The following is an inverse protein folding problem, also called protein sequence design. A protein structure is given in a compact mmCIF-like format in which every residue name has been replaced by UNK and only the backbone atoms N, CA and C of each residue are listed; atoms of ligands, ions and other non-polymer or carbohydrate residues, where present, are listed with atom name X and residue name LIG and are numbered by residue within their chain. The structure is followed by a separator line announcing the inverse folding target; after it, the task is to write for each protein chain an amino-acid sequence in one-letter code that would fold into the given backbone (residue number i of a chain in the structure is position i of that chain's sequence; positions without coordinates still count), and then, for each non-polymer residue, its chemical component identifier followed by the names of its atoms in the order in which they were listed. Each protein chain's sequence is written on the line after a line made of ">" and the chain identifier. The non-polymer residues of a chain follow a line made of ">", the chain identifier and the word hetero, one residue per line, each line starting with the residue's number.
data_IF_494277617301
#
_entry.id   IF_494277617301
#
_cell.length_a   1.000
_cell.length_b   1.000
_cell.length_c   1.000
_cell.angle_alpha   90.00
_cell.angle_beta   90.00
_cell.angle_gamma   90.00
#
_symmetry.space_group_name_H-M   'P 1'
#
loop_
_entity.id
_entity.type
_entity.pdbx_description
1 polymer ?
#
# COMPACT_ATOMS: atom_id res chain seq x y z
N UNK A 1 -26.63 36.09 6.15
CA UNK A 1 -27.12 34.89 5.96
C UNK A 1 -26.41 33.53 5.99
N UNK A 2 -26.29 33.18 6.81
CA UNK A 2 -25.72 31.81 7.13
C UNK A 2 -25.82 30.60 6.36
N UNK A 3 -24.62 30.02 5.12
CA UNK A 3 -25.66 28.82 4.83
C UNK A 3 -25.47 27.56 5.49
N UNK A 4 -26.89 26.98 6.17
CA UNK A 4 -26.15 25.46 6.86
C UNK A 4 -25.77 24.59 6.55
N UNK A 5 -24.63 24.24 6.93
CA UNK A 5 -23.80 22.44 6.30
C UNK A 5 -24.85 21.72 6.63
N UNK A 6 -25.46 21.16 5.74
CA UNK A 6 -26.30 20.02 5.62
C UNK A 6 -25.13 18.99 6.42
N UNK A 7 -26.01 18.00 7.57
CA UNK A 7 -25.59 17.66 8.70
C UNK A 7 -25.71 16.11 8.00
N UNK A 8 -23.89 15.87 7.41
CA UNK A 8 -23.99 13.96 6.98
C UNK A 8 -24.05 13.57 8.17
N UNK A 9 -25.10 12.44 7.92
CA UNK A 9 -25.45 11.78 9.03
C UNK A 9 -24.58 11.31 10.15
N UNK A 10 -24.86 10.88 11.53
CA UNK A 10 -24.13 10.38 12.93
C UNK A 10 -23.26 9.06 12.39
N UNK A 11 -22.27 9.03 12.04
CA UNK A 11 -21.60 7.53 12.11
C UNK A 11 -21.74 6.75 13.23
N UNK A 12 -22.90 5.90 13.43
CA UNK A 12 -22.86 5.01 14.88
C UNK A 12 -20.90 4.64 15.31
N UNK A 13 -21.33 5.35 16.72
CA UNK A 13 -20.16 4.94 17.64
C UNK A 13 -19.45 4.01 17.75
N UNK A 14 -19.38 2.83 16.73
CA UNK A 14 -18.47 1.90 17.51
C UNK A 14 -17.90 2.10 18.48
N UNK A 15 -18.01 1.28 19.86
CA UNK A 15 -17.30 2.00 20.97
C UNK A 15 -15.68 0.98 20.27
N UNK A 16 -15.21 1.75 19.85
CA UNK A 16 -13.59 0.39 19.58
C UNK A 16 -13.03 0.30 21.18
N UNK A 17 -13.49 -1.01 21.31
CA UNK A 17 -12.16 -1.83 22.27
C UNK A 17 -11.04 -1.78 22.13
N UNK A 18 -9.93 -1.73 22.37
CA UNK A 18 -8.22 -1.82 22.36
C UNK A 18 -8.23 -2.59 20.75
N UNK A 19 -7.79 -1.40 20.17
CA UNK A 19 -7.05 -1.92 18.30
C UNK A 19 -6.10 -3.19 18.88
N UNK A 20 -6.75 -4.30 18.03
CA UNK A 20 -5.48 -4.92 17.85
C UNK A 20 -4.39 -4.75 17.65
N UNK A 21 -2.84 -5.08 18.27
CA UNK A 21 -1.94 -4.32 17.56
C UNK A 21 -1.71 -5.29 16.74
N UNK A 22 -1.34 -5.33 15.26
CA UNK A 22 -1.26 -6.31 14.37
C UNK A 22 0.23 -5.81 13.89
N UNK A 23 1.40 -6.79 13.61
CA UNK A 23 2.55 -6.40 12.89
C UNK A 23 2.24 -7.06 12.19
N UNK A 24 2.42 -7.39 10.58
CA UNK A 24 1.88 -7.78 9.68
C UNK A 24 3.64 -7.77 8.72
N UNK A 25 3.73 -8.79 8.64
CA UNK A 25 5.30 -9.11 7.82
C UNK A 25 4.79 -8.13 6.27
N UNK A 26 6.11 -7.38 5.99
CA UNK A 26 6.40 -6.42 4.69
C UNK A 26 6.29 -7.29 3.49
N UNK A 27 6.74 -8.68 3.21
CA UNK A 27 6.87 -9.34 2.54
C UNK A 27 6.31 -10.79 2.51
N UNK A 28 5.25 -11.19 1.38
CA UNK A 28 4.63 -12.34 1.95
C UNK A 28 4.85 -13.66 1.55
N UNK A 29 4.90 -14.73 2.53
CA UNK A 29 5.70 -15.93 2.74
C UNK A 29 5.36 -16.51 1.68
N UNK A 30 4.01 -16.44 0.75
CA UNK A 30 3.62 -17.22 -0.01
C UNK A 30 4.21 -17.78 -1.40
N UNK A 31 5.63 -16.57 -1.50
CA UNK A 31 6.13 -16.67 -3.00
C UNK A 31 7.43 -16.59 -2.34
N UNK A 32 8.35 -17.52 -2.51
CA UNK A 32 10.03 -17.97 -1.77
C UNK A 32 10.68 -16.85 -2.84
N UNK A 33 11.63 -15.82 -2.59
CA UNK A 33 12.54 -15.18 -2.86
C UNK A 33 13.77 -15.83 -3.58
N UNK A 34 14.38 -15.87 -4.57
CA UNK A 34 15.00 -16.47 -5.37
C UNK A 34 14.69 -17.84 -6.11
N UNK A 35 13.62 -18.20 -5.83
CA UNK A 35 13.29 -19.40 -6.41
C UNK A 35 11.44 -19.21 -7.26
N UNK A 36 10.85 -18.10 -6.99
CA UNK A 36 9.74 -17.45 -7.63
C UNK A 36 10.10 -16.67 -8.89
N UNK A 37 9.60 -16.46 -9.62
CA UNK A 37 9.24 -15.82 -10.73
C UNK A 37 8.15 -14.85 -10.65
N UNK A 38 7.87 -13.15 -10.54
CA UNK A 38 6.93 -12.45 -10.38
C UNK A 38 6.94 -12.21 -12.10
N UNK A 39 5.72 -12.80 -13.11
CA UNK A 39 5.90 -12.52 -14.06
C UNK A 39 5.22 -11.09 -14.65
N UNK A 40 4.20 -10.48 -13.90
CA UNK A 40 3.30 -9.38 -13.72
C UNK A 40 3.25 -8.84 -12.09
N UNK A 41 4.30 -7.71 -11.74
CA UNK A 41 3.73 -7.14 -10.58
C UNK A 41 3.45 -5.81 -10.90
N UNK A 42 2.14 -5.53 -10.64
CA UNK A 42 1.18 -4.23 -10.18
C UNK A 42 1.55 -3.37 -9.26
N UNK A 43 1.96 -2.29 -9.52
CA UNK A 43 2.47 -1.60 -8.28
C UNK A 43 1.23 -0.59 -7.98
N UNK A 44 1.27 0.17 -6.40
CA UNK A 44 0.26 1.15 -6.85
C UNK A 44 0.36 1.45 -4.71
N UNK A 45 -0.42 2.79 -4.68
CA UNK A 45 -0.43 3.35 -4.12
C UNK A 45 -2.08 3.42 -3.23
N UNK A 46 -2.01 2.85 -2.05
CA UNK A 46 -3.46 3.69 -1.48
C UNK A 46 -3.50 4.21 -0.03
N UNK A 47 -4.40 4.82 0.21
CA UNK A 47 -4.07 6.25 1.15
C UNK A 47 -5.46 6.32 2.20
N UNK A 48 -5.85 6.51 3.17
CA UNK A 48 -6.73 6.69 4.13
C UNK A 48 -6.06 7.59 5.37
N UNK A 49 -7.46 7.59 6.32
CA UNK A 49 -7.28 8.35 7.92
C UNK A 49 -7.14 7.00 8.71
N UNK A 50 -6.36 7.34 10.12
CA UNK A 50 -6.73 6.26 10.75
C UNK A 50 -6.71 6.61 12.37
N UNK A 51 -8.24 7.04 12.68
CA UNK A 51 -8.75 7.43 13.79
C UNK A 51 -9.20 8.83 13.71
N UNK A 52 -8.01 9.49 13.31
CA UNK A 52 -8.83 11.06 12.93
C UNK A 52 -7.96 11.41 11.51
N UNK A 53 -8.44 12.91 10.69
CA UNK A 53 -8.58 13.20 9.69
C UNK A 53 -6.24 13.66 9.38
N UNK A 54 -6.35 14.11 10.90
CA UNK A 54 -4.78 14.44 10.88
C UNK A 54 -3.61 13.41 10.92
N UNK A 55 -4.19 12.01 10.86
CA UNK A 55 -3.33 10.66 11.03
C UNK A 55 -3.52 10.10 9.62
N UNK A 56 -3.49 10.85 8.41
CA UNK A 56 -3.15 9.97 6.41
C UNK A 56 -2.25 9.18 6.70
N UNK A 57 -2.46 7.83 6.46
CA UNK A 57 -1.26 6.79 6.51
C UNK A 57 -1.56 6.61 4.89
N UNK A 58 -0.64 6.42 4.02
CA UNK A 58 -0.01 5.62 3.10
C UNK A 58 0.26 4.40 2.92
N UNK A 59 -0.27 3.32 1.85
CA UNK A 59 0.28 2.04 1.64
C UNK A 59 0.89 2.25 0.27
N UNK A 60 1.93 1.62 -0.17
CA UNK A 60 2.50 1.08 -1.13
C UNK A 60 2.14 -0.41 -1.29
N UNK A 61 2.18 -0.92 -2.00
CA UNK A 61 2.05 -2.66 -2.80
C UNK A 61 2.82 -2.99 -4.22
N UNK A 62 3.23 -3.85 -3.99
CA UNK A 62 3.22 -4.95 -4.97
C UNK A 62 2.72 -5.68 -5.42
N UNK A 63 1.75 -6.05 -6.08
CA UNK A 63 0.80 -6.96 -6.62
C UNK A 63 1.09 -8.18 -7.80
N UNK A 64 1.13 -9.64 -7.42
CA UNK A 64 1.24 -10.40 -8.56
C UNK A 64 -0.38 -10.74 -9.15
N UNK A 65 -0.32 -10.45 -10.00
CA UNK A 65 -1.64 -10.21 -11.04
C UNK A 65 -1.81 -12.00 -11.50
N UNK A 66 -0.89 -12.69 -11.09
CA UNK A 66 -1.14 -14.12 -11.58
C UNK A 66 -1.21 -14.83 -10.30
N UNK A 67 -0.89 -14.63 -9.46
CA UNK A 67 -1.03 -15.55 -8.08
C UNK A 67 -1.97 -14.46 -7.20
N UNK A 68 -2.49 -13.23 -8.04
CA UNK A 68 -3.48 -12.97 -7.23
C UNK A 68 -3.14 -12.49 -5.68
N UNK A 69 -1.93 -11.89 -5.85
CA UNK A 69 -1.52 -12.23 -4.20
C UNK A 69 -0.08 -10.78 -4.28
N UNK A 70 -0.73 -10.16 -2.96
CA UNK A 70 0.67 -8.90 -2.39
C UNK A 70 1.70 -9.61 -2.19
N UNK A 71 2.87 -8.71 -2.96
CA UNK A 71 4.50 -9.85 -2.76
C UNK A 71 4.87 -9.37 -1.74
N UNK A 72 4.70 -7.31 -1.58
CA UNK A 72 5.39 -6.65 -0.60
C UNK A 72 4.60 -5.48 -0.26
N UNK A 73 4.75 -4.90 0.52
CA UNK A 73 4.58 -3.49 0.66
C UNK A 73 4.83 -3.20 1.71
N UNK A 74 4.83 -1.42 1.96
CA UNK A 74 5.41 -0.96 3.20
C UNK A 74 4.32 0.62 3.26
N UNK A 75 4.45 0.78 4.56
CA UNK A 75 3.68 1.84 5.11
C UNK A 75 4.96 3.34 5.22
N UNK A 76 4.69 4.04 4.48
CA UNK A 76 5.05 5.67 4.95
C UNK A 76 4.59 6.72 4.03
N UNK A 77 5.35 8.19 4.02
CA UNK A 77 4.44 8.85 2.63
C UNK A 77 4.31 8.82 1.72
N UNK A 78 4.12 9.56 0.98
CA UNK A 78 3.65 9.69 -0.40
C UNK A 78 5.21 9.79 -1.54
N UNK A 79 6.33 9.43 -1.05
CA UNK A 79 7.83 10.11 -1.39
C UNK A 79 8.88 8.90 -2.08
N UNK A 80 9.27 9.27 -2.77
CA UNK A 80 10.57 8.43 -3.59
C UNK A 80 10.95 7.25 -2.33
N UNK A 81 11.35 7.70 -0.96
CA UNK A 81 11.88 7.13 -0.03
C UNK A 81 11.29 5.67 0.69
N UNK A 82 9.68 6.09 0.12
CA UNK A 82 8.84 5.07 0.64
C UNK A 82 9.20 3.73 -0.21
N UNK A 83 9.47 4.51 -1.92
CA UNK A 83 9.16 3.44 -3.03
C UNK A 83 10.45 2.72 -2.82
N UNK A 84 11.47 3.41 -2.72
CA UNK A 84 12.70 2.95 -2.41
C UNK A 84 12.67 1.47 -1.76
N UNK A 85 12.02 1.58 -0.62
CA UNK A 85 11.87 0.73 0.43
C UNK A 85 11.33 -0.31 0.13
N UNK A 86 9.95 -0.29 -0.84
CA UNK A 86 9.24 -1.31 -1.83
C UNK A 86 10.13 -1.95 -2.49
N UNK A 87 11.19 -1.31 -3.09
CA UNK A 87 11.93 -1.97 -4.40
C UNK A 87 12.88 -2.68 -3.97
N UNK A 88 13.35 -2.59 -2.72
CA UNK A 88 14.12 -2.95 -1.56
C UNK A 88 13.84 -4.38 -1.38
N UNK A 89 12.91 -4.47 -1.14
CA UNK A 89 12.06 -5.29 -0.47
C UNK A 89 11.77 -6.61 -1.83
N UNK A 90 11.53 -6.30 -2.94
CA UNK A 90 11.18 -6.77 -4.50
C UNK A 90 12.80 -7.18 -5.09
N UNK A 91 13.76 -6.59 -5.05
CA UNK A 91 15.13 -6.77 -5.21
C UNK A 91 15.39 -8.37 -5.06
N UNK A 92 14.63 -9.12 -4.14
CA UNK A 92 14.82 -10.35 -4.01
C UNK A 92 14.41 -11.22 -4.81
N UNK A 93 13.24 -10.87 -5.63
CA UNK A 93 12.60 -11.61 -6.66
C UNK A 93 12.93 -11.14 -8.37
N UNK A 94 12.70 -11.79 -8.79
CA UNK A 94 12.85 -11.87 -10.85
C UNK A 94 11.50 -11.49 -10.67
N UNK A 95 11.38 -9.83 -11.40
CA UNK A 95 10.16 -9.31 -11.91
C UNK A 95 10.35 -9.40 -13.03
N UNK A 96 9.49 -10.11 -13.93
CA UNK A 96 9.71 -10.04 -15.32
C UNK A 96 8.92 -8.26 -15.91
N UNK A 97 7.92 -8.01 -15.76
CA UNK A 97 6.94 -7.06 -16.20
C UNK A 97 6.55 -6.34 -14.68
N UNK A 98 6.68 -4.97 -14.88
CA UNK A 98 6.47 -3.92 -13.86
C UNK A 98 4.72 -3.37 -15.04
N UNK A 99 3.85 -3.12 -13.73
CA UNK A 99 2.69 -2.61 -14.16
C UNK A 99 2.42 -1.52 -13.43
N UNK A 100 2.40 -0.30 -14.04
CA UNK A 100 2.30 0.99 -13.00
C UNK A 100 1.11 2.18 -13.58
N UNK A 101 0.45 2.81 -12.87
CA UNK A 101 -0.34 3.92 -13.45
C UNK A 101 0.32 4.99 -14.43
N UNK A 102 1.46 5.29 -14.36
CA UNK A 102 2.52 6.11 -14.68
C UNK A 102 2.87 7.30 -14.20
N UNK A 103 2.14 7.03 -12.90
CA UNK A 103 2.99 7.99 -12.18
C UNK A 103 4.62 8.88 -12.16
N UNK A 104 4.84 9.64 -12.19
CA UNK A 104 6.09 9.62 -12.71
C UNK A 104 7.67 9.77 -11.48
N UNK A 105 6.97 9.23 -10.12
CA UNK A 105 7.81 8.85 -9.37
C UNK A 105 8.41 7.46 -9.86
N UNK A 106 7.20 6.53 -10.62
CA UNK A 106 7.36 5.24 -10.65
C UNK A 106 8.45 4.94 -12.36
N UNK A 107 8.13 5.71 -12.82
CA UNK A 107 9.11 6.19 -14.07
C UNK A 107 10.61 6.75 -13.63
N UNK A 108 10.91 7.12 -12.78
CA UNK A 108 12.32 7.81 -12.49
C UNK A 108 12.99 6.17 -11.93
N UNK A 109 12.05 5.18 -11.21
CA UNK A 109 13.20 4.07 -10.56
C UNK A 109 12.74 2.18 -11.50
N UNK A 110 11.88 2.50 -12.37
CA UNK A 110 11.80 1.68 -12.93
C UNK A 110 11.73 1.63 -14.57
#
# INVERSE_FOLDING_TARGET
>A
MSRQCTHYGRWPQHGFTSLKKLRPQSVTSRIQPGSDVIVCAEMDEQWGYVGAKSRQRWLFYAYDRIRRTVVAHVFGERTLATLERLLSLLSAFEVVVWMTDGWPLYESRL
#
